data_IF_649248946345
#
_entry.id   IF_649248946345
#
_cell.length_a   1.000
_cell.length_b   1.000
_cell.length_c   1.000
_cell.angle_alpha   90.00
_cell.angle_beta   90.00
_cell.angle_gamma   90.00
#
_symmetry.space_group_name_H-M   'P 1'
#
loop_
_entity.id
_entity.type
_entity.pdbx_description
1 polymer ?
#
# COMPACT_ATOMS: atom_id res chain seq x y z
N UNK A 1 12.43 -75.59 5.54
CA UNK A 1 11.65 -74.99 6.78
C UNK A 1 11.87 -73.40 6.15
N UNK A 2 10.64 -73.16 5.91
CA UNK A 2 10.18 -71.73 5.37
C UNK A 2 10.86 -71.26 6.50
N UNK A 3 10.58 -69.14 5.46
CA UNK A 3 10.26 -68.34 5.93
C UNK A 3 10.59 -67.53 5.27
N UNK A 4 9.60 -66.98 4.22
CA UNK A 4 9.66 -65.70 3.43
C UNK A 4 9.38 -64.66 4.44
N UNK A 5 10.08 -63.40 4.44
CA UNK A 5 10.39 -62.34 4.90
C UNK A 5 10.28 -60.75 4.00
N UNK A 6 9.15 -60.56 3.67
CA UNK A 6 8.23 -59.56 3.30
C UNK A 6 9.02 -58.39 3.05
N UNK A 7 9.26 -57.54 1.89
CA UNK A 7 9.86 -55.78 1.61
C UNK A 7 9.30 -55.14 2.35
N UNK A 8 9.88 -53.77 3.03
CA UNK A 8 9.57 -52.82 2.68
C UNK A 8 10.76 -51.52 2.20
N UNK A 9 10.18 -51.00 1.25
CA UNK A 9 10.38 -49.99 0.93
C UNK A 9 10.09 -49.02 1.35
N UNK A 10 10.62 -48.21 2.18
CA UNK A 10 10.36 -46.94 2.38
C UNK A 10 10.42 -45.90 1.57
N UNK A 11 9.33 -45.83 0.50
CA UNK A 11 9.90 -44.29 -0.60
C UNK A 11 8.94 -42.98 1.02
N UNK A 12 9.87 -41.93 1.28
CA UNK A 12 10.04 -41.27 1.98
C UNK A 12 9.19 -40.26 0.85
N UNK A 13 7.89 -39.95 0.40
CA UNK A 13 7.33 -39.11 -0.03
C UNK A 13 6.91 -37.52 0.96
N UNK A 14 8.22 -36.67 0.76
CA UNK A 14 8.35 -35.88 1.26
C UNK A 14 6.89 -34.67 0.59
N UNK A 15 5.58 -34.82 1.06
CA UNK A 15 4.60 -33.82 0.91
C UNK A 15 5.03 -32.55 1.75
N UNK A 16 6.04 -32.33 1.44
CA UNK A 16 5.53 -30.47 2.19
C UNK A 16 4.51 -29.98 2.10
N UNK A 17 3.73 -29.90 2.93
CA UNK A 17 2.27 -29.33 3.09
C UNK A 17 2.79 -27.26 2.72
N UNK A 18 2.95 -27.52 1.51
CA UNK A 18 2.38 -25.75 0.91
C UNK A 18 1.50 -25.22 2.17
N UNK A 19 1.80 -24.97 3.69
CA UNK A 19 0.92 -23.89 3.99
C UNK A 19 0.25 -23.09 2.76
N UNK A 20 -0.94 -23.07 2.59
CA UNK A 20 -1.37 -21.74 1.72
C UNK A 20 -0.97 -20.36 2.13
N UNK A 21 0.37 -19.80 1.57
CA UNK A 21 0.60 -18.26 2.03
C UNK A 21 -0.84 -17.92 2.07
N UNK A 22 -1.62 -17.08 2.44
CA UNK A 22 -2.40 -16.41 2.39
C UNK A 22 -2.13 -15.14 1.92
N UNK A 23 -2.50 -14.69 0.85
CA UNK A 23 -2.12 -13.59 0.53
C UNK A 23 -2.63 -12.29 1.01
N UNK A 24 -1.77 -11.83 2.21
CA UNK A 24 -1.96 -10.68 2.84
C UNK A 24 -2.48 -9.68 1.83
N UNK A 25 -4.12 -9.36 2.16
CA UNK A 25 -4.40 -8.47 1.32
C UNK A 25 -4.49 -6.84 2.25
N UNK A 26 -3.77 -5.51 2.03
CA UNK A 26 -3.98 -4.29 3.03
C UNK A 26 -4.33 -3.25 2.16
N UNK A 27 -5.74 -2.85 2.62
CA UNK A 27 -6.52 -2.18 1.77
C UNK A 27 -6.10 -0.41 2.74
N UNK A 28 -5.18 0.78 1.78
CA UNK A 28 -5.19 1.69 2.50
C UNK A 28 -6.57 3.11 2.05
N UNK A 29 -7.24 3.13 2.53
CA UNK A 29 -7.79 4.68 2.56
C UNK A 29 -7.09 5.83 2.51
N UNK A 30 -7.11 6.53 0.77
CA UNK A 30 -6.52 7.75 1.25
C UNK A 30 -7.15 8.86 1.26
N UNK A 31 -7.19 9.64 2.47
CA UNK A 31 -8.51 10.58 2.57
C UNK A 31 -8.15 12.24 2.20
N UNK A 32 -8.76 12.86 1.60
CA UNK A 32 -8.55 14.17 1.80
C UNK A 32 -9.94 15.12 1.22
N UNK A 33 -9.97 16.22 1.81
CA UNK A 33 -11.44 16.96 1.27
C UNK A 33 -10.84 17.80 1.22
N UNK A 34 -11.75 18.46 0.56
CA UNK A 34 -11.65 20.63 0.61
C UNK A 34 -11.47 20.92 -0.94
N UNK A 35 -11.35 22.12 -1.74
CA UNK A 35 -11.42 22.10 -2.82
C UNK A 35 -10.63 21.47 -3.55
N UNK A 36 -10.89 21.06 -4.95
CA UNK A 36 -10.03 20.37 -5.98
C UNK A 36 -9.72 18.99 -5.20
N UNK A 37 -10.02 18.61 -4.12
CA UNK A 37 -10.15 17.16 -3.76
C UNK A 37 -10.05 16.15 -4.66
N UNK A 38 -10.94 16.19 -5.66
CA UNK A 38 -10.57 14.72 -7.17
C UNK A 38 -9.19 15.17 -7.29
N UNK A 39 -8.80 16.04 -8.03
CA UNK A 39 -7.99 16.50 -9.02
C UNK A 39 -6.55 15.88 -8.07
N UNK A 40 -6.64 16.18 -6.78
CA UNK A 40 -5.66 16.33 -5.78
C UNK A 40 -5.23 14.55 -5.20
N UNK A 41 -6.45 14.04 -4.91
CA UNK A 41 -5.96 13.18 -4.83
C UNK A 41 -5.85 11.81 -5.94
N UNK A 42 -6.02 12.10 -7.40
CA UNK A 42 -5.52 11.79 -8.38
C UNK A 42 -4.43 12.04 -8.61
N UNK A 43 -3.72 12.52 -7.98
CA UNK A 43 -2.36 12.96 -8.13
C UNK A 43 -1.48 12.17 -6.92
N UNK A 44 -2.08 12.26 -5.58
CA UNK A 44 -1.59 11.21 -4.81
C UNK A 44 -1.71 9.82 -5.33
N UNK A 45 -2.64 9.15 -6.07
CA UNK A 45 -2.41 8.15 -5.88
C UNK A 45 -1.88 7.77 -7.79
N UNK A 46 -1.95 8.78 -8.01
CA UNK A 46 -0.49 8.40 -9.29
C UNK A 46 1.05 8.25 -8.79
N UNK A 47 0.96 8.88 -7.70
CA UNK A 47 2.45 8.72 -6.84
C UNK A 47 2.16 8.18 -5.71
N UNK A 48 1.26 7.52 -5.74
CA UNK A 48 1.39 5.64 -4.63
C UNK A 48 1.66 4.95 -5.49
N UNK A 49 0.78 4.49 -6.70
CA UNK A 49 0.73 3.47 -7.70
C UNK A 49 2.23 3.17 -8.09
N UNK A 50 2.95 4.50 -8.63
CA UNK A 50 4.63 4.79 -8.66
C UNK A 50 5.48 4.28 -7.90
N UNK A 51 5.32 4.30 -6.76
CA UNK A 51 5.73 3.80 -5.37
C UNK A 51 5.04 2.25 -4.87
N UNK A 52 4.31 1.45 -5.65
CA UNK A 52 3.75 0.36 -4.72
C UNK A 52 4.17 -0.64 -6.00
N UNK A 53 3.90 -0.14 -7.49
CA UNK A 53 5.05 -0.84 -8.41
C UNK A 53 6.52 -1.29 -8.85
N UNK A 54 6.99 -0.04 -8.05
CA UNK A 54 8.65 -0.26 -7.72
C UNK A 54 9.05 -1.68 -7.48
N UNK A 55 8.32 -1.92 -6.57
CA UNK A 55 8.90 -3.40 -5.57
C UNK A 55 8.63 -4.63 -5.80
N UNK A 56 7.85 -5.08 -6.10
CA UNK A 56 7.21 -6.30 -6.23
C UNK A 56 6.08 -6.40 -7.64
N UNK A 57 5.82 -5.79 -8.47
CA UNK A 57 4.72 -5.85 -9.36
C UNK A 57 4.88 -6.40 -10.48
N UNK A 58 3.94 -7.36 -11.03
CA UNK A 58 3.92 -8.44 -11.72
C UNK A 58 2.83 -8.52 -12.82
N UNK A 59 2.91 -8.97 -14.30
CA UNK A 59 1.61 -8.99 -14.61
C UNK A 59 0.65 -9.77 -14.77
N UNK A 60 -0.52 -9.63 -14.16
CA UNK A 60 -1.61 -9.97 -14.26
C UNK A 60 -2.42 -10.11 -12.55
N UNK A 61 -1.65 -8.89 -11.89
CA UNK A 61 -2.17 -8.42 -10.58
C UNK A 61 -4.07 -8.01 -10.47
N UNK A 62 -4.48 -8.67 -9.15
CA UNK A 62 -5.81 -7.69 -8.96
C UNK A 62 -5.90 -6.64 -7.97
N UNK A 63 -4.14 -6.05 -7.39
CA UNK A 63 -4.30 -5.08 -6.71
C UNK A 63 -3.54 -4.11 -7.10
N UNK A 64 -3.67 -2.77 -6.40
CA UNK A 64 -3.13 -1.58 -6.94
C UNK A 64 -1.77 -1.49 -6.78
N UNK A 65 -1.16 -2.70 -6.57
CA UNK A 65 0.73 -2.84 -6.27
C UNK A 65 1.15 -3.50 -4.94
N UNK A 66 2.19 -3.62 -4.59
CA UNK A 66 2.42 -4.46 -3.76
C UNK A 66 3.68 -3.21 -2.73
N UNK A 67 3.28 -3.24 -1.59
CA UNK A 67 4.12 -2.35 -0.33
C UNK A 67 4.37 -3.73 0.23
N UNK A 68 5.64 -3.63 1.04
CA UNK A 68 6.30 -4.53 1.96
C UNK A 68 5.81 -5.71 1.99
N UNK A 69 5.48 -6.67 0.71
CA UNK A 69 5.70 -7.87 0.38
C UNK A 69 4.10 -8.51 0.46
N UNK A 70 3.13 -7.20 0.48
CA UNK A 70 1.68 -7.54 0.40
C UNK A 70 1.16 -7.16 -0.72
N UNK A 71 -0.18 -7.64 -1.27
CA UNK A 71 -1.28 -6.98 -2.33
C UNK A 71 -1.64 -5.58 -1.59
N UNK A 72 -1.62 -4.56 -2.02
CA UNK A 72 -2.23 -3.17 -1.24
C UNK A 72 -3.52 -3.07 -2.26
N UNK A 73 -4.55 -2.59 -1.68
CA UNK A 73 -5.40 -1.49 -2.42
C UNK A 73 -5.61 -0.45 -2.00
N UNK A 74 -6.08 0.37 -2.82
CA UNK A 74 -6.29 1.75 -2.71
C UNK A 74 -7.67 1.95 -2.63
N UNK A 75 -8.35 2.85 -1.55
CA UNK A 75 -9.81 3.30 -1.46
C UNK A 75 -9.31 4.71 -1.43
N UNK A 76 -9.72 5.40 -2.53
CA UNK A 76 -10.11 7.23 -2.47
C UNK A 76 -10.71 7.22 -1.52
N UNK A 77 -10.59 7.98 -0.24
CA UNK A 77 -11.56 8.44 -0.20
C UNK A 77 -11.90 10.37 0.22
N UNK A 78 -13.42 10.87 0.55
CA UNK A 78 -14.41 10.21 0.86
C UNK A 78 -15.00 9.41 -0.45
N UNK A 79 -15.87 8.43 -0.12
CA UNK A 79 -16.16 7.92 -1.17
C UNK A 79 -17.34 8.72 -2.22
N UNK A 80 -17.21 8.46 -3.34
CA UNK A 80 -17.83 9.06 -4.53
C UNK A 80 -17.01 10.07 -5.00
N UNK A 81 -15.30 10.36 -4.24
CA UNK A 81 -14.73 11.79 -4.75
C UNK A 81 -13.74 11.40 -5.95
N UNK A 82 -13.10 9.91 -5.86
CA UNK A 82 -12.07 9.36 -6.66
C UNK A 82 -12.22 7.92 -6.86
N UNK A 83 -13.50 7.74 -6.82
CA UNK A 83 -13.97 5.91 -7.38
C UNK A 83 -13.14 5.41 -9.34
N UNK A 84 -13.11 6.75 -9.96
CA UNK A 84 -12.85 6.85 -11.33
C UNK A 84 -11.78 7.52 -11.62
N UNK A 85 -10.92 7.41 -10.55
CA UNK A 85 -9.20 7.55 -10.90
C UNK A 85 -8.13 6.56 -11.34
N UNK A 86 -7.51 7.06 -12.72
CA UNK A 86 -7.25 5.96 -13.63
C UNK A 86 -6.41 5.06 -12.44
N UNK A 87 -5.75 4.24 -13.07
CA UNK A 87 -4.68 2.93 -12.41
C UNK A 87 -5.30 2.38 -11.39
N UNK A 88 -6.05 2.71 -10.59
CA UNK A 88 -6.85 1.65 -9.62
C UNK A 88 -7.69 0.45 -10.45
N UNK A 89 -7.11 -1.04 -10.21
CA UNK A 89 -7.72 -1.97 -9.89
C UNK A 89 -9.85 -2.12 -9.66
N UNK A 90 -9.79 -1.55 -8.77
CA UNK A 90 -11.11 -0.91 -8.31
C UNK A 90 -11.74 -0.12 -7.20
N UNK A 91 -13.44 -0.45 -6.41
CA UNK A 91 -13.35 -0.25 -5.51
C UNK A 91 -13.16 -1.22 -4.43
N UNK A 92 -12.21 -1.59 -3.88
CA UNK A 92 -12.49 -2.58 -2.77
C UNK A 92 -13.50 -2.45 -1.84
N UNK A 93 -14.51 -3.60 -1.84
CA UNK A 93 -15.48 -3.93 -1.07
C UNK A 93 -15.47 -3.99 0.04
N UNK A 94 -14.26 -4.44 0.73
CA UNK A 94 -13.63 -4.00 2.15
C UNK A 94 -13.24 -2.61 3.02
N UNK A 95 -13.91 -2.71 4.15
CA UNK A 95 -13.41 -1.59 4.84
C UNK A 95 -11.86 -1.12 4.40
N UNK A 96 -11.16 0.12 4.64
CA UNK A 96 -9.45 0.23 4.97
C UNK A 96 -9.37 -0.20 5.98
N UNK A 97 -7.70 -0.73 6.34
CA UNK A 97 -7.14 -1.59 7.57
C UNK A 97 -6.81 -0.16 7.61
N UNK A 98 -6.35 0.51 7.25
CA UNK A 98 -6.08 2.15 7.69
C UNK A 98 -6.15 2.83 6.92
N UNK A 99 -6.20 4.55 7.37
CA UNK A 99 -6.62 5.76 6.61
C UNK A 99 -5.53 6.68 6.36
N UNK A 100 -4.90 7.26 5.63
CA UNK A 100 -3.89 8.13 5.77
C UNK A 100 -4.54 9.66 5.33
N UNK A 101 -4.42 10.76 6.39
CA UNK A 101 -5.33 11.77 5.78
C UNK A 101 -4.32 13.33 5.55
N UNK A 102 -4.79 13.27 4.35
CA UNK A 102 -4.04 13.91 3.79
C UNK A 102 -4.55 15.95 4.09
N UNK A 103 -4.10 16.52 4.68
CA UNK A 103 -4.60 17.95 5.36
C UNK A 103 -5.41 17.84 6.64
N UNK A 104 -6.22 18.69 7.15
CA UNK A 104 -6.54 18.97 8.32
C UNK A 104 -7.83 18.35 8.38
N UNK A 105 -9.08 18.24 7.75
CA UNK A 105 -10.23 17.79 8.02
C UNK A 105 -10.00 15.94 8.38
N UNK A 106 -10.84 15.89 9.29
CA UNK A 106 -11.11 14.40 9.81
C UNK A 106 -12.34 13.72 8.85
N UNK A 107 -11.87 12.41 8.25
CA UNK A 107 -12.90 11.27 7.98
C UNK A 107 -14.40 11.75 9.14
N UNK A 108 -15.06 11.56 8.40
CA UNK A 108 -16.58 11.53 8.68
C UNK A 108 -16.81 9.80 9.46
N UNK A 109 -17.43 9.63 10.47
CA UNK A 109 -18.02 7.94 10.68
C UNK A 109 -19.03 7.15 9.80
N UNK A 110 -19.05 8.21 8.64
CA UNK A 110 -19.81 7.71 6.90
C UNK A 110 -19.02 6.96 6.38
N UNK A 111 -18.09 8.13 6.57
CA UNK A 111 -16.77 7.31 5.05
C UNK A 111 -15.84 6.23 5.62
N UNK A 112 -15.54 5.83 7.18
CA UNK A 112 -15.41 5.07 7.86
C UNK A 112 -15.69 4.25 9.00
N UNK A 113 -15.41 3.13 9.24
CA UNK A 113 -15.60 2.63 10.59
C UNK A 113 -14.71 3.53 11.37
N UNK A 114 -15.80 3.65 12.96
CA UNK A 114 -15.24 4.37 13.98
C UNK A 114 -13.67 3.91 14.17
N UNK A 115 -13.45 2.33 14.31
CA UNK A 115 -12.17 1.53 14.57
C UNK A 115 -11.16 1.78 13.62
N UNK A 116 -11.36 2.55 12.67
CA UNK A 116 -10.34 2.28 11.49
C UNK A 116 -9.30 3.37 12.34
N UNK A 117 -7.87 2.62 12.24
CA UNK A 117 -6.50 4.12 12.38
C UNK A 117 -6.67 5.12 11.42
N UNK A 118 -6.70 6.26 12.31
CA UNK A 118 -6.10 7.34 11.35
C UNK A 118 -4.45 8.21 11.26
N UNK A 119 -4.00 8.31 10.18
CA UNK A 119 -2.85 8.51 10.39
C UNK A 119 -2.92 9.91 9.29
N UNK A 120 -2.21 10.69 10.06
CA UNK A 120 -1.91 12.06 9.34
C UNK A 120 -0.54 11.60 8.24
N UNK A 121 -0.76 12.55 6.66
CA UNK A 121 -0.08 12.11 5.81
C UNK A 121 1.46 12.36 6.72
N UNK A 122 2.77 12.20 5.95
CA UNK A 122 4.03 12.33 6.48
C UNK A 122 4.51 13.72 6.27
N UNK A 123 5.44 14.19 7.25
CA UNK A 123 6.10 15.58 6.38
C UNK A 123 6.46 15.21 4.90
N UNK A 124 6.36 16.05 3.70
CA UNK A 124 7.30 16.40 2.96
C UNK A 124 8.36 17.18 3.09
N UNK A 125 9.57 16.70 2.59
CA UNK A 125 10.46 17.73 2.49
C UNK A 125 10.14 18.62 2.05
N UNK A 126 10.44 19.93 3.19
CA UNK A 126 10.38 21.42 2.22
C UNK A 126 11.42 21.71 1.44
N UNK A 127 12.07 21.17 1.43
CA UNK A 127 13.45 21.70 0.39
C UNK A 127 13.53 21.57 -0.80
N UNK A 128 12.12 20.31 -1.64
CA UNK A 128 11.89 20.17 -2.31
C UNK A 128 12.96 19.13 -3.27
N UNK A 129 13.80 18.27 -2.86
CA UNK A 129 14.68 17.39 -3.01
C UNK A 129 14.06 16.65 -4.12
N UNK A 130 12.75 15.94 -3.74
CA UNK A 130 11.77 15.39 -4.65
C UNK A 130 12.12 15.80 -6.55
N UNK A 131 11.66 17.00 -6.64
CA UNK A 131 11.98 17.56 -7.72
C UNK A 131 12.85 17.16 -8.61
N UNK A 132 14.23 16.45 -7.97
CA UNK A 132 15.21 16.19 -8.71
C UNK A 132 15.68 14.77 -8.29
N UNK A 133 14.87 14.45 -7.35
CA UNK A 133 15.10 12.99 -7.85
C UNK A 133 14.74 11.98 -8.33
N UNK A 134 15.41 10.30 -8.33
CA UNK A 134 14.83 9.49 -9.50
C UNK A 134 13.01 9.08 -9.09
N UNK A 135 12.38 9.75 -8.28
CA UNK A 135 10.73 9.95 -8.30
C UNK A 135 10.68 10.89 -9.43
N UNK A 136 11.28 11.91 -9.38
CA UNK A 136 10.59 12.67 -10.67
C UNK A 136 10.86 12.19 -12.26
N UNK A 137 12.59 12.01 -12.06
CA UNK A 137 12.62 10.88 -13.44
C UNK A 137 11.47 10.14 -13.93
N UNK A 138 11.28 8.87 -12.60
CA UNK A 138 10.12 7.81 -13.12
C UNK A 138 8.52 8.81 -13.04
N UNK A 139 7.98 9.28 -12.63
CA UNK A 139 7.08 10.07 -12.92
C UNK A 139 6.93 10.31 -14.15
N UNK A 140 8.08 11.31 -14.33
CA UNK A 140 8.12 11.57 -15.81
C UNK A 140 8.07 10.98 -17.01
N UNK A 141 8.31 9.74 -16.62
CA UNK A 141 8.70 8.44 -17.61
C UNK A 141 7.51 7.76 -17.88
N UNK A 142 6.57 8.02 -16.60
CA UNK A 142 5.48 7.02 -16.44
C UNK A 142 3.99 7.94 -16.98
N UNK A 143 3.96 8.86 -16.22
CA UNK A 143 2.65 9.83 -16.93
C UNK A 143 2.96 11.17 -17.77
N UNK A 144 3.81 10.83 -18.34
CA UNK A 144 3.74 12.13 -19.45
C UNK A 144 4.18 12.96 -18.76
N UNK A 145 4.37 14.11 -17.68
CA UNK A 145 4.13 15.53 -16.69
C UNK A 145 5.47 15.29 -15.79
N UNK A 146 5.88 16.37 -15.28
CA UNK A 146 6.39 16.55 -13.95
C UNK A 146 5.47 16.38 -13.26
N UNK A 147 5.86 15.76 -12.03
CA UNK A 147 5.48 15.55 -10.73
C UNK A 147 4.75 16.85 -9.81
N UNK A 148 3.47 16.57 -9.66
CA UNK A 148 2.73 17.65 -8.20
C UNK A 148 3.38 17.32 -7.15
N UNK A 149 3.05 18.35 -6.13
CA UNK A 149 3.36 18.48 -4.61
C UNK A 149 2.09 17.12 -3.84
N UNK A 150 1.43 17.08 -4.42
CA UNK A 150 0.50 15.99 -4.04
C UNK A 150 0.87 14.47 -4.59
N UNK A 151 1.40 14.63 -5.93
CA UNK A 151 1.89 13.20 -6.28
C UNK A 151 3.46 13.27 -5.68
N UNK A 152 4.34 13.72 -5.03
CA UNK A 152 4.69 13.68 -4.48
C UNK A 152 5.27 13.14 -3.15
N UNK A 153 3.44 13.44 -2.26
CA UNK A 153 2.79 13.14 -0.93
C UNK A 153 2.96 11.94 -0.94
N UNK A 154 2.10 11.62 -2.08
CA UNK A 154 1.47 9.61 -2.38
C UNK A 154 2.64 9.56 -2.41
N UNK A 155 3.58 9.03 -3.07
CA UNK A 155 4.88 8.39 -3.61
C UNK A 155 5.90 8.31 -2.08
N UNK A 156 5.80 9.61 -0.93
CA UNK A 156 6.41 9.46 0.43
C UNK A 156 5.49 8.47 1.76
N UNK A 157 4.39 8.35 1.04
CA UNK A 157 3.46 7.99 1.85
C UNK A 157 3.31 5.87 1.62
N UNK A 158 2.78 5.90 -0.01
CA UNK A 158 3.59 4.54 -0.08
C UNK A 158 4.83 3.89 0.60
N UNK A 159 6.28 4.48 0.48
CA UNK A 159 6.69 4.35 0.79
C UNK A 159 7.34 4.04 2.63
N UNK A 160 6.58 5.07 2.83
CA UNK A 160 6.34 5.00 4.81
C UNK A 160 5.41 3.90 5.37
N UNK A 161 4.50 3.31 4.03
CA UNK A 161 3.66 2.37 4.64
C UNK A 161 4.50 1.02 4.23
N UNK A 162 5.27 0.81 3.04
CA UNK A 162 6.29 -0.19 2.76
C UNK A 162 7.33 -0.41 3.87
N UNK A 163 7.93 0.38 4.30
CA UNK A 163 8.24 0.94 5.72
C UNK A 163 7.97 -0.06 6.88
N UNK A 164 6.93 0.16 7.02
CA UNK A 164 5.93 0.17 8.44
C UNK A 164 5.01 -1.74 8.10
N UNK A 165 5.02 -1.99 6.72
CA UNK A 165 4.41 -3.10 6.63
C UNK A 165 5.63 -4.34 6.61
N UNK A 166 6.55 -3.74 6.01
CA UNK A 166 7.64 -5.00 5.54
C UNK A 166 8.50 -5.57 6.98
N UNK A 167 8.57 -5.01 7.93
CA UNK A 167 9.41 -5.87 9.08
C UNK A 167 8.14 -6.49 9.81
N UNK A 168 6.75 -6.63 9.69
CA UNK A 168 5.56 -7.07 10.17
C UNK A 168 4.98 -8.59 9.43
N UNK A 169 5.73 -8.75 8.34
CA UNK A 169 5.25 -9.81 7.63
C UNK A 169 3.85 -9.74 7.30
N UNK A 170 3.38 -8.93 6.67
CA UNK A 170 1.90 -8.21 6.18
C UNK A 170 1.04 -8.39 7.10
N UNK A 171 0.86 -8.35 8.48
CA UNK A 171 0.29 -9.13 9.18
C UNK A 171 -0.78 -7.68 9.29
N UNK A 172 -1.91 -7.73 9.94
CA UNK A 172 -3.25 -6.55 9.82
C UNK A 172 -3.34 -5.60 11.13
N UNK A 173 -3.39 -4.41 10.63
CA UNK A 173 -2.98 -3.33 11.77
C UNK A 173 -2.87 -3.37 13.36
N UNK A 174 -2.21 -3.01 14.16
CA UNK A 174 -2.10 -2.88 15.21
C UNK A 174 -1.22 -2.10 15.88
N UNK A 175 -1.12 -2.52 17.11
CA UNK A 175 0.22 -1.37 17.85
C UNK A 175 1.94 -1.42 17.87
N UNK A 176 2.03 -2.11 16.75
CA UNK A 176 3.42 -2.44 16.16
C UNK A 176 3.43 -1.86 14.99
N UNK A 177 2.23 -2.02 14.32
CA UNK A 177 2.22 -0.88 12.67
C UNK A 177 1.93 0.03 13.19
N UNK A 178 1.26 0.66 14.29
CA UNK A 178 1.05 1.69 14.89
C UNK A 178 2.13 2.91 15.20
N UNK A 179 3.55 1.83 15.78
CA UNK A 179 4.54 2.31 16.01
C UNK A 179 5.21 2.85 15.41
N UNK A 180 5.27 1.69 13.97
CA UNK A 180 6.16 1.52 12.97
C UNK A 180 6.03 2.91 12.07
N UNK A 181 4.38 3.36 11.77
CA UNK A 181 4.49 4.61 10.37
C UNK A 181 4.30 5.58 11.10
N UNK A 182 4.19 5.54 13.04
CA UNK A 182 4.54 7.25 13.47
C UNK A 182 5.73 6.92 13.48
N UNK A 183 6.90 6.33 13.64
CA UNK A 183 8.68 6.58 13.21
C UNK A 183 8.81 6.60 12.18
N UNK A 184 7.79 6.49 11.13
CA UNK A 184 8.55 7.60 9.67
C UNK A 184 7.99 8.90 9.27
N UNK A 185 7.24 9.73 10.81
CA UNK A 185 6.06 10.89 10.61
C UNK A 185 7.30 11.98 9.64
N UNK A 186 8.34 11.65 9.97
CA UNK A 186 9.64 12.69 9.45
C UNK A 186 9.74 12.92 7.62
N UNK A 187 9.14 11.62 6.88
CA UNK A 187 8.77 11.51 5.66
C UNK A 187 9.91 10.55 5.10
N UNK A 188 10.55 10.57 3.40
CA UNK A 188 11.90 10.20 2.83
C UNK A 188 12.79 11.38 2.95
N UNK A 189 13.86 10.48 3.14
CA UNK A 189 15.17 10.92 2.20
C UNK A 189 14.96 10.97 0.93
N UNK A 190 14.95 11.64 -0.48
CA UNK A 190 14.78 11.92 -1.40
C UNK A 190 16.26 11.69 -2.45
#
# INVERSE_FOLDING_TARGET
>A
MDMIRRALIITALWAGTGGAVLAHEFTVGLYLEGPGSKARLAEIVAGFLLAADERDGHAGETSDGHLGGVDVQILPLPRGVGEDIAGLYGNPAQSPDVVIRFGSTRPSDIDIPPTTPVFEAGTLDPGQDWQQSDFAARYAATYGTSPTRDAAQGYNEARRLDMAIRPLDGLTPGPAFEAAILATAGGLEW
#
